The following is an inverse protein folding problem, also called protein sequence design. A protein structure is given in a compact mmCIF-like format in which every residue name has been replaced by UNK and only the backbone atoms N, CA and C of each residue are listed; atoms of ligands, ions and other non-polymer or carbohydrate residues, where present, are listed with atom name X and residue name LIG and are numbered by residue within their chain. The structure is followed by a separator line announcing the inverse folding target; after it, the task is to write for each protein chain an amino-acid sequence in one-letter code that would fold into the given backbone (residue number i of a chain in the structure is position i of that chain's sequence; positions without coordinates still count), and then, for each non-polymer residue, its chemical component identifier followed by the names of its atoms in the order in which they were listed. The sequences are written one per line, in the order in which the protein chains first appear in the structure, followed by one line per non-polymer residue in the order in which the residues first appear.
data_IF_881642537947
#
_entry.id   IF_881642537947
#
_cell.length_a   1.000
_cell.length_b   1.000
_cell.length_c   1.000
_cell.angle_alpha   90.00
_cell.angle_beta   90.00
_cell.angle_gamma   90.00
#
_symmetry.space_group_name_H-M   'P 1'
#
loop_
_entity.id
_entity.type
_entity.pdbx_description
1 polymer ?
#
# COMPACT_ATOMS: atom_id res chain seq x y z
N UNK A 1 1.21 32.95 -57.43
CA UNK A 1 1.43 31.28 -56.98
C UNK A 1 2.75 31.12 -56.96
N UNK A 2 3.13 30.74 -55.35
CA UNK A 2 4.37 30.27 -54.78
C UNK A 2 4.08 29.59 -53.63
N UNK A 3 3.78 28.73 -53.10
CA UNK A 3 3.72 28.07 -51.77
C UNK A 3 4.87 27.32 -50.85
N UNK A 4 4.84 28.14 -49.84
CA UNK A 4 6.40 27.83 -49.24
C UNK A 4 6.55 26.41 -48.77
N UNK A 5 7.71 25.45 -48.90
CA UNK A 5 7.54 24.25 -48.13
C UNK A 5 7.87 24.32 -46.45
N UNK A 6 7.12 23.96 -45.75
CA UNK A 6 6.88 23.25 -44.63
C UNK A 6 7.32 22.44 -43.94
N UNK A 7 8.95 22.37 -43.09
CA UNK A 7 9.80 21.05 -42.29
C UNK A 7 8.83 20.59 -41.78
N UNK A 8 8.93 19.05 -41.59
CA UNK A 8 8.50 18.15 -41.03
C UNK A 8 9.50 18.00 -39.59
N UNK A 9 8.24 18.56 -38.32
CA UNK A 9 9.13 18.39 -36.93
C UNK A 9 8.34 16.64 -36.26
N UNK A 10 9.00 16.01 -36.26
CA UNK A 10 8.48 15.16 -35.87
C UNK A 10 8.45 14.51 -34.21
N UNK A 11 7.82 13.54 -33.68
CA UNK A 11 7.04 13.03 -32.38
C UNK A 11 5.85 13.93 -31.86
N UNK A 12 5.04 13.10 -32.17
CA UNK A 12 3.93 12.90 -31.55
C UNK A 12 3.12 11.39 -32.27
N UNK A 13 2.92 10.20 -31.61
CA UNK A 13 2.47 9.37 -32.07
C UNK A 13 2.17 7.88 -31.56
N UNK A 14 1.70 7.51 -30.15
CA UNK A 14 0.88 6.77 -30.50
C UNK A 14 0.52 5.78 -30.83
N UNK A 15 1.05 4.47 -30.43
CA UNK A 15 1.26 3.56 -31.31
C UNK A 15 0.18 2.22 -30.43
N UNK A 16 -1.18 2.04 -30.95
CA UNK A 16 -2.04 1.22 -30.24
C UNK A 16 -1.83 -0.25 -30.75
N UNK A 17 -1.71 -1.65 -30.50
CA UNK A 17 -0.79 -2.89 -30.77
C UNK A 17 -1.71 -3.13 -32.16
N UNK A 18 -0.89 -4.24 -32.92
CA UNK A 18 -1.80 -5.08 -33.99
C UNK A 18 -0.67 -6.63 -33.31
N UNK A 19 -1.65 -7.55 -33.45
CA UNK A 19 -1.39 -8.96 -32.94
C UNK A 19 -1.24 -9.49 -34.17
N UNK A 20 -0.07 -9.87 -34.82
CA UNK A 20 -0.36 -10.96 -36.69
C UNK A 20 0.43 -12.62 -35.72
N UNK A 21 -0.31 -13.21 -35.64
CA UNK A 21 -0.22 -14.55 -35.31
C UNK A 21 0.23 -15.24 -37.16
N UNK A 22 1.67 -15.34 -36.90
CA UNK A 22 2.19 -16.83 -38.08
C UNK A 22 3.42 -16.89 -37.99
N UNK A 23 3.80 -18.15 -37.66
CA UNK A 23 5.46 -18.75 -38.31
C UNK A 23 6.72 -18.99 -37.36
N UNK A 24 6.74 -19.80 -36.70
CA UNK A 24 7.80 -20.30 -35.81
C UNK A 24 8.66 -20.96 -36.79
N UNK A 25 9.62 -21.04 -36.62
CA UNK A 25 11.48 -22.15 -37.02
C UNK A 25 12.48 -21.15 -37.45
N UNK A 26 12.94 -20.39 -36.33
CA UNK A 26 14.67 -20.26 -36.47
C UNK A 26 14.82 -20.57 -35.21
N UNK A 27 15.89 -21.67 -35.43
CA UNK A 27 16.79 -22.15 -34.06
C UNK A 27 17.65 -20.72 -33.05
N UNK A 28 17.12 -20.33 -32.11
CA UNK A 28 18.23 -19.08 -31.06
C UNK A 28 17.27 -19.71 -29.87
N UNK A 29 17.21 -20.26 -28.79
CA UNK A 29 16.81 -19.84 -28.07
C UNK A 29 16.73 -18.04 -27.04
N UNK A 30 16.28 -17.09 -27.55
CA UNK A 30 16.41 -15.69 -26.55
C UNK A 30 16.05 -16.46 -25.39
N UNK A 31 17.24 -16.36 -24.36
CA UNK A 31 17.03 -15.94 -22.64
C UNK A 31 16.29 -15.46 -22.51
N UNK A 32 15.01 -15.19 -22.68
CA UNK A 32 13.90 -14.47 -21.99
C UNK A 32 14.25 -15.01 -20.75
N UNK A 33 15.08 -14.43 -19.65
CA UNK A 33 14.70 -14.16 -18.31
C UNK A 33 13.67 -14.28 -18.05
N UNK A 34 12.79 -15.15 -17.49
CA UNK A 34 11.81 -14.49 -16.83
C UNK A 34 11.84 -14.14 -15.74
N UNK A 35 11.53 -12.33 -15.92
CA UNK A 35 11.47 -11.57 -14.74
C UNK A 35 9.71 -11.76 -14.43
N UNK A 36 9.63 -12.86 -13.90
CA UNK A 36 8.91 -13.25 -12.58
C UNK A 36 8.32 -12.01 -12.30
N UNK A 37 6.94 -11.23 -12.02
CA UNK A 37 7.19 -10.50 -11.02
C UNK A 37 7.86 -10.48 -9.54
N UNK A 38 8.35 -11.50 -9.09
CA UNK A 38 8.70 -11.93 -8.49
C UNK A 38 10.11 -11.74 -8.40
N UNK A 39 10.87 -11.47 -9.35
CA UNK A 39 11.90 -10.96 -9.19
C UNK A 39 12.43 -9.45 -8.76
N UNK A 40 11.24 -8.81 -9.23
CA UNK A 40 11.24 -7.13 -8.28
C UNK A 40 11.20 -7.19 -6.96
N UNK A 41 10.03 -8.09 -6.69
CA UNK A 41 9.93 -8.20 -4.68
C UNK A 41 10.91 -9.14 -4.32
N UNK A 42 11.54 -9.64 -4.63
CA UNK A 42 13.23 -10.10 -4.27
C UNK A 42 13.90 -9.33 -4.07
N UNK A 43 13.93 -8.46 -4.49
CA UNK A 43 15.22 -6.84 -3.74
C UNK A 43 14.80 -6.20 -2.86
N UNK A 44 13.24 -6.47 -2.45
CA UNK A 44 12.22 -5.15 -1.45
C UNK A 44 12.46 -6.21 -0.14
N UNK A 45 13.52 -5.70 0.84
CA UNK A 45 13.38 -6.41 2.33
C UNK A 45 11.86 -6.09 2.92
N UNK A 46 11.05 -7.11 3.29
CA UNK A 46 9.80 -6.81 4.00
C UNK A 46 10.29 -6.94 5.32
N UNK A 47 9.72 -5.74 6.53
CA UNK A 47 9.76 -6.05 8.06
C UNK A 47 8.72 -5.58 8.82
N UNK A 48 8.85 -5.66 10.16
CA UNK A 48 7.43 -5.58 10.90
C UNK A 48 8.23 -5.30 12.19
N UNK A 49 7.15 -5.12 12.58
CA UNK A 49 6.72 -4.81 14.13
C UNK A 49 6.55 -5.70 15.12
N UNK A 50 6.83 -5.75 16.51
CA UNK A 50 6.57 -6.91 17.49
C UNK A 50 4.97 -6.77 17.48
N UNK A 51 4.65 -8.35 18.05
CA UNK A 51 3.24 -8.62 18.23
C UNK A 51 1.94 -9.34 16.44
N UNK A 52 3.10 -8.68 15.43
CA UNK A 52 2.32 -9.39 14.30
C UNK A 52 2.87 -10.25 13.92
N UNK A 53 4.24 -10.94 14.05
CA UNK A 53 4.97 -11.91 14.01
C UNK A 53 4.26 -13.56 14.01
N UNK A 54 3.02 -13.37 15.26
CA UNK A 54 2.58 -14.69 15.54
C UNK A 54 1.65 -15.48 14.14
N UNK A 55 1.17 -14.06 13.71
CA UNK A 55 -0.04 -15.04 12.82
C UNK A 55 0.45 -15.11 11.06
N UNK A 56 2.15 -15.40 10.82
CA UNK A 56 2.43 -15.23 9.41
C UNK A 56 3.18 -16.90 9.82
N UNK A 57 3.65 -16.89 11.00
CA UNK A 57 4.07 -18.41 11.57
C UNK A 57 2.63 -18.91 11.86
N UNK A 58 2.03 -18.55 12.36
CA UNK A 58 0.73 -19.92 12.53
C UNK A 58 -0.33 -20.18 11.50
N UNK A 59 0.33 -19.28 10.30
CA UNK A 59 -0.98 -19.78 9.17
C UNK A 59 -0.30 -20.81 7.94
N UNK A 60 -1.74 -21.46 7.94
CA UNK A 60 -0.93 -23.14 6.95
C UNK A 60 -0.94 -22.68 5.93
N UNK A 61 -1.13 -21.39 5.21
CA UNK A 61 -1.34 -21.16 3.65
C UNK A 61 0.44 -20.56 3.49
N UNK A 62 0.94 -21.53 2.11
CA UNK A 62 1.71 -22.06 2.00
C UNK A 62 2.94 -20.13 1.23
N UNK A 63 1.81 -19.40 0.95
CA UNK A 63 2.51 -18.04 0.69
C UNK A 63 3.00 -17.23 1.74
N UNK A 64 2.07 -17.41 2.92
CA UNK A 64 2.56 -16.83 4.72
C UNK A 64 3.97 -17.71 5.03
N UNK A 65 3.99 -18.82 4.88
CA UNK A 65 5.17 -19.46 5.12
C UNK A 65 6.22 -19.11 4.47
N UNK A 66 6.25 -19.00 3.29
CA UNK A 66 7.48 -19.09 2.05
C UNK A 66 8.01 -16.93 2.96
N UNK A 67 6.98 -16.60 3.05
CA UNK A 67 7.26 -14.66 3.09
C UNK A 67 8.16 -15.21 4.67
N UNK A 68 7.60 -16.01 5.55
CA UNK A 68 8.43 -15.83 7.21
C UNK A 68 9.60 -16.82 6.57
N UNK A 69 9.48 -17.59 5.85
CA UNK A 69 11.34 -18.22 5.99
C UNK A 69 12.30 -17.22 5.16
N UNK A 70 11.91 -16.70 4.46
CA UNK A 70 12.60 -15.57 3.65
C UNK A 70 12.72 -14.02 4.53
N UNK A 71 11.97 -13.76 5.60
CA UNK A 71 12.27 -13.17 6.51
C UNK A 71 12.95 -12.80 7.48
N UNK A 72 12.74 -14.37 8.49
CA UNK A 72 13.96 -15.46 9.43
C UNK A 72 15.34 -15.44 8.06
N UNK A 73 15.26 -15.75 6.97
CA UNK A 73 17.12 -15.87 6.45
C UNK A 73 17.47 -14.52 6.41
N UNK A 74 16.67 -13.56 6.42
CA UNK A 74 17.78 -12.22 6.46
C UNK A 74 18.42 -11.60 7.75
N UNK A 75 19.97 -11.47 7.17
CA UNK A 75 21.11 -10.58 8.32
C UNK A 75 21.38 -9.14 7.35
N UNK A 76 21.08 -8.07 7.55
CA UNK A 76 20.75 -7.97 9.12
C UNK A 76 19.05 -8.00 9.34
N UNK A 77 18.19 -7.52 10.49
CA UNK A 77 17.00 -8.31 10.91
C UNK A 77 16.14 -7.46 9.88
N UNK A 78 15.23 -7.90 9.60
CA UNK A 78 14.47 -7.24 8.68
C UNK A 78 13.07 -6.12 10.26
N UNK A 79 13.10 -7.15 11.24
CA UNK A 79 12.13 -6.65 12.01
C UNK A 79 12.54 -5.56 12.66
N UNK A 80 11.68 -4.51 13.42
CA UNK A 80 11.75 -3.15 13.94
C UNK A 80 11.24 -3.66 15.46
N UNK A 81 11.46 -2.99 16.13
CA UNK A 81 11.02 -2.91 17.59
C UNK A 81 10.05 -1.85 17.65
N UNK A 82 9.17 -1.45 16.79
CA UNK A 82 7.89 -0.42 17.02
C UNK A 82 7.54 0.19 15.87
N UNK A 83 6.48 -0.02 15.54
CA UNK A 83 5.63 0.90 14.48
C UNK A 83 6.35 1.84 13.63
N UNK A 84 6.52 3.00 14.60
CA UNK A 84 7.04 4.24 14.14
C UNK A 84 8.93 4.23 13.92
N UNK A 85 9.71 2.94 14.68
CA UNK A 85 10.22 2.84 13.44
C UNK A 85 10.72 2.01 12.41
N UNK A 86 9.78 1.43 12.35
CA UNK A 86 9.68 0.41 10.99
C UNK A 86 9.14 1.60 9.77
N UNK A 87 7.60 2.89 10.05
CA UNK A 87 7.86 3.73 9.20
C UNK A 87 8.97 4.25 8.73
N UNK A 88 9.84 4.77 9.45
CA UNK A 88 11.14 5.92 9.44
C UNK A 88 11.87 5.03 8.42
N UNK A 89 12.01 3.46 8.53
CA UNK A 89 12.91 2.70 8.02
C UNK A 89 12.51 2.69 6.30
N UNK A 90 10.84 2.57 6.46
CA UNK A 90 10.41 2.54 4.72
C UNK A 90 11.01 3.87 3.90
N UNK A 91 10.53 4.81 4.79
CA UNK A 91 10.70 6.16 4.66
C UNK A 91 12.27 6.11 3.82
N UNK A 92 13.40 6.09 4.45
CA UNK A 92 14.76 6.05 4.21
C UNK A 92 15.37 4.84 3.39
N UNK A 93 14.30 3.59 2.69
CA UNK A 93 14.48 2.77 2.05
C UNK A 93 14.41 2.91 0.50
N UNK A 94 13.95 4.45 0.21
CA UNK A 94 13.76 4.96 -0.96
C UNK A 94 13.10 3.69 -1.75
N UNK A 95 12.00 3.04 -1.67
CA UNK A 95 11.48 1.74 -2.18
C UNK A 95 11.31 0.68 -1.58
N UNK A 96 12.80 0.26 -1.51
CA UNK A 96 13.52 -0.95 -0.99
C UNK A 96 13.27 -1.49 -0.05
N UNK A 97 12.18 -0.80 0.94
CA UNK A 97 11.59 -1.51 2.11
C UNK A 97 10.43 -1.49 2.36
N UNK A 98 9.77 -2.61 2.46
CA UNK A 98 8.53 -3.14 2.72
C UNK A 98 8.10 -2.95 4.08
N UNK A 99 6.58 -2.31 4.60
CA UNK A 99 6.84 -2.43 6.18
C UNK A 99 5.22 -3.07 6.50
N UNK A 100 5.07 -4.28 7.25
CA UNK A 100 3.78 -4.63 7.41
C UNK A 100 3.05 -4.05 9.02
N UNK A 101 1.75 -3.45 8.58
CA UNK A 101 1.18 -3.09 9.92
C UNK A 101 0.12 -3.10 9.86
N UNK A 102 -1.12 -2.81 10.67
CA UNK A 102 -2.42 -2.62 10.59
C UNK A 102 -3.00 -1.94 9.71
N UNK A 103 -4.26 -1.85 9.20
CA UNK A 103 -5.00 -1.73 8.07
C UNK A 103 -4.90 0.12 8.65
N UNK A 104 -5.65 0.21 9.73
CA UNK A 104 -6.05 1.06 10.58
C UNK A 104 -4.57 2.33 10.59
N UNK A 105 -3.60 1.89 11.15
CA UNK A 105 -2.18 2.28 11.22
C UNK A 105 -1.76 2.96 9.95
N UNK A 106 -1.84 1.82 8.91
CA UNK A 106 -1.42 2.26 7.63
C UNK A 106 -2.59 3.74 7.16
N UNK A 107 -3.69 3.65 7.03
CA UNK A 107 -4.61 4.66 6.66
C UNK A 107 -4.28 5.43 7.44
N UNK A 108 -3.79 5.30 8.95
CA UNK A 108 -3.53 6.52 10.03
C UNK A 108 -2.64 7.52 9.14
N UNK A 109 -1.03 6.80 8.88
CA UNK A 109 0.29 7.43 8.30
C UNK A 109 0.22 7.87 6.79
N UNK A 110 -0.14 7.30 6.39
CA UNK A 110 -0.56 7.73 4.65
C UNK A 110 -1.22 8.84 4.57
N UNK A 111 -2.31 9.16 5.37
CA UNK A 111 -2.83 10.74 5.59
C UNK A 111 -2.25 11.87 5.82
N UNK A 112 -0.95 11.00 6.69
CA UNK A 112 0.01 12.06 6.94
C UNK A 112 1.49 12.59 5.81
N UNK A 113 1.85 11.30 5.95
CA UNK A 113 3.64 10.76 5.13
C UNK A 113 2.77 10.59 3.42
N UNK A 114 2.85 11.49 2.84
CA UNK A 114 2.67 11.32 1.47
C UNK A 114 3.23 10.86 0.03
N UNK A 115 4.80 10.65 0.65
CA UNK A 115 5.91 9.57 0.18
C UNK A 115 5.29 8.11 0.55
N UNK A 116 4.10 8.01 1.72
CA UNK A 116 3.51 6.78 1.94
C UNK A 116 2.53 6.29 0.97
N UNK A 117 2.93 4.77 0.68
CA UNK A 117 1.34 4.36 0.00
C UNK A 117 1.27 3.07 0.46
N UNK A 118 0.05 2.78 0.36
CA UNK A 118 -0.79 1.46 0.75
C UNK A 118 -0.14 0.36 -0.72
N UNK A 119 0.68 0.11 -0.09
CA UNK A 119 0.49 -1.40 -1.67
C UNK A 119 -0.48 -2.87 -1.43
N UNK A 120 -1.19 -2.85 -2.25
CA UNK A 120 -2.00 -4.30 -2.26
C UNK A 120 -3.13 -4.44 -1.10
N UNK A 121 -4.17 -5.40 -0.82
CA UNK A 121 -5.29 -5.23 0.01
C UNK A 121 -4.89 -5.40 1.51
N UNK A 122 -5.91 -5.28 2.67
CA UNK A 122 -5.33 -6.17 3.32
C UNK A 122 -5.11 -7.12 3.81
N UNK A 123 -4.36 -7.88 4.32
CA UNK A 123 -4.41 -9.69 4.57
C UNK A 123 -5.48 -10.15 5.08
N UNK A 124 -5.45 -9.43 6.54
CA UNK A 124 -6.55 -9.95 7.27
C UNK A 124 -7.95 -9.18 7.37
N UNK A 125 -9.05 -9.49 7.75
CA UNK A 125 -9.86 -8.61 8.25
C UNK A 125 -10.17 -8.57 9.93
N UNK A 126 -9.38 -7.84 10.31
CA UNK A 126 -9.68 -7.33 12.23
C UNK A 126 -10.54 -6.16 12.16
N UNK A 127 -11.22 -6.68 13.35
CA UNK A 127 -12.25 -5.71 14.04
C UNK A 127 -11.84 -5.45 15.55
N UNK A 128 -12.13 -4.40 15.89
CA UNK A 128 -12.02 -3.80 17.03
C UNK A 128 -13.93 -3.92 18.41
N UNK A 129 -13.48 -4.62 19.31
CA UNK A 129 -14.51 -4.43 19.72
C UNK A 129 -13.93 -3.61 21.18
N UNK A 130 -15.42 -3.37 21.87
CA UNK A 130 -15.67 -3.02 23.44
C UNK A 130 -15.49 -4.25 24.34
N UNK A 131 -14.98 -4.65 24.67
CA UNK A 131 -14.67 -5.38 26.00
C UNK A 131 -15.34 -5.35 27.33
N UNK A 132 -16.04 -5.95 28.16
CA UNK A 132 -17.26 -5.91 28.92
C UNK A 132 -16.78 -7.48 29.87
N UNK A 133 -16.84 -7.34 31.16
CA UNK A 133 -16.87 -8.56 31.97
C UNK A 133 -18.13 -9.33 31.74
N UNK A 134 -17.40 -10.96 31.79
CA UNK A 134 -18.91 -11.70 31.49
C UNK A 134 -20.05 -11.75 32.29
N UNK A 135 -21.45 -11.69 31.75
CA UNK A 135 -22.01 -11.07 32.62
C UNK A 135 -22.33 -9.90 32.72
N UNK A 136 -21.71 -8.81 32.38
CA UNK A 136 -21.71 -7.61 32.47
C UNK A 136 -23.46 -7.15 32.17
N UNK A 137 -24.66 -6.84 33.03
CA UNK A 137 -25.98 -5.44 32.29
C UNK A 137 -25.84 -4.81 31.25
N UNK A 138 -24.68 -3.99 30.91
CA UNK A 138 -24.50 -3.38 30.45
C UNK A 138 -24.28 -4.01 28.57
N UNK A 139 -24.14 -5.24 28.50
CA UNK A 139 -23.77 -5.66 27.56
C UNK A 139 -24.26 -5.23 26.24
N UNK A 140 -25.80 -5.49 26.50
CA UNK A 140 -26.70 -5.12 25.64
C UNK A 140 -27.56 -4.32 25.31
N UNK A 141 -27.06 -3.35 26.11
CA UNK A 141 -27.26 -1.39 26.20
C UNK A 141 -25.76 -0.68 25.15
N UNK A 142 -24.96 -1.38 25.85
CA UNK A 142 -24.00 -1.01 24.53
C UNK A 142 -23.43 -1.52 23.08
N UNK A 143 -24.41 -2.66 23.06
CA UNK A 143 -24.22 -3.11 21.69
C UNK A 143 -25.37 -2.34 20.65
N UNK A 144 -26.31 -2.51 21.50
CA UNK A 144 -27.34 -1.41 21.04
C UNK A 144 -27.16 0.26 20.93
N UNK A 145 -26.36 1.25 21.85
CA UNK A 145 -25.83 2.10 21.21
C UNK A 145 -24.89 2.04 20.47
N UNK A 146 -24.03 0.98 19.93
CA UNK A 146 -22.65 1.10 19.36
C UNK A 146 -23.55 0.50 17.58
N UNK A 147 -24.56 0.37 17.53
CA UNK A 147 -25.59 -0.26 16.43
C UNK A 147 -26.26 1.47 15.89
N UNK A 148 -26.78 1.78 16.59
CA UNK A 148 -27.47 3.41 16.48
C UNK A 148 -26.02 4.00 16.13
N UNK A 149 -24.95 4.28 17.30
CA UNK A 149 -24.15 4.97 16.14
C UNK A 149 -23.37 4.64 15.05
N UNK A 150 -23.85 3.67 14.34
CA UNK A 150 -23.25 2.59 13.25
C UNK A 150 -24.07 3.48 12.11
N UNK A 151 -25.52 3.31 12.19
CA UNK A 151 -26.70 3.39 11.55
C UNK A 151 -26.72 4.97 11.11
N UNK A 152 -26.72 5.61 12.26
CA UNK A 152 -26.61 7.01 12.14
C UNK A 152 -25.45 7.46 11.40
N UNK A 153 -24.20 6.60 11.28
CA UNK A 153 -23.05 7.70 10.77
C UNK A 153 -22.14 8.21 11.33
N UNK A 154 -22.10 8.39 12.88
CA UNK A 154 -21.91 8.76 13.42
C UNK A 154 -20.26 8.29 13.53
N UNK A 155 -20.32 7.02 13.89
CA UNK A 155 -19.31 6.28 13.70
C UNK A 155 -18.09 6.76 12.00
N UNK A 156 -18.94 6.89 11.52
CA UNK A 156 -17.79 7.24 10.02
C UNK A 156 -17.57 8.31 10.07
N UNK A 157 -18.74 9.44 10.60
CA UNK A 157 -17.95 11.14 10.81
C UNK A 157 -16.78 11.02 11.69
N UNK A 158 -16.63 10.37 13.11
CA UNK A 158 -15.50 10.32 13.66
C UNK A 158 -14.28 9.81 12.88
N UNK A 159 -14.38 8.72 12.48
CA UNK A 159 -13.48 7.95 11.46
C UNK A 159 -12.54 9.50 10.83
N UNK A 160 -13.71 9.82 9.86
CA UNK A 160 -13.41 10.91 9.29
C UNK A 160 -12.40 12.29 9.86
N UNK A 161 -13.40 12.35 10.58
CA UNK A 161 -12.95 13.96 11.89
C UNK A 161 -10.96 13.32 12.49
N UNK A 162 -11.07 12.19 12.61
CA UNK A 162 -9.38 11.69 13.13
C UNK A 162 -8.43 11.35 12.55
N UNK A 163 -9.18 10.66 11.14
CA UNK A 163 -7.88 10.27 9.93
C UNK A 163 -7.64 11.28 9.34
N UNK A 164 -8.62 11.86 8.62
CA UNK A 164 -8.34 13.24 8.04
C UNK A 164 -8.48 14.47 8.27
N UNK A 165 -8.74 15.18 9.37
CA UNK A 165 -9.14 16.26 9.77
C UNK A 165 -8.20 16.75 10.58
N UNK A 166 -8.03 15.78 11.84
CA UNK A 166 -7.26 16.41 12.79
C UNK A 166 -5.88 15.37 12.95
N UNK A 167 -4.79 16.29 13.46
CA UNK A 167 -3.53 15.69 14.14
C UNK A 167 -2.84 15.89 12.34
N UNK A 168 -2.59 16.46 11.89
CA UNK A 168 -2.19 16.36 10.36
C UNK A 168 -2.97 15.42 9.14
N UNK A 169 -4.02 15.04 9.33
CA UNK A 169 -5.00 13.92 8.49
C UNK A 169 -4.88 15.37 7.53
N UNK A 170 -5.04 14.50 5.88
CA UNK A 170 -5.36 15.29 4.65
C UNK A 170 -4.54 16.04 3.99
N UNK A 171 -3.11 15.96 4.56
CA UNK A 171 -2.19 16.43 3.90
C UNK A 171 -1.83 16.09 2.74
N UNK A 172 -2.17 14.65 2.31
CA UNK A 172 -1.52 14.33 1.19
C UNK A 172 -2.91 14.68 0.31
N UNK A 173 -4.08 15.25 0.50
CA UNK A 173 -5.13 15.89 -1.11
C UNK A 173 -4.64 17.29 -1.74
N UNK A 174 -3.51 17.10 -1.73
CA UNK A 174 -3.34 18.11 -2.83
C UNK A 174 -3.92 18.38 -4.54
N UNK A 175 -4.75 19.12 -4.55
CA UNK A 175 -4.84 19.19 -5.68
C UNK A 175 -3.91 19.48 -6.86
N UNK A 176 -3.49 19.12 -7.80
CA UNK A 176 -2.51 19.67 -8.50
C UNK A 176 -2.66 21.07 -9.38
N UNK A 177 -3.18 22.15 -8.43
CA UNK A 177 -3.24 22.82 -9.01
C UNK A 177 -2.60 24.40 -8.08
N UNK A 178 -1.23 24.46 -8.23
CA UNK A 178 -1.04 25.78 -7.86
C UNK A 178 0.37 26.09 -7.69
N UNK A 179 0.76 25.53 -9.14
CA UNK A 179 2.18 26.63 -10.40
C UNK A 179 0.96 27.41 -10.72
N UNK A 180 0.79 28.53 -10.47
CA UNK A 180 0.12 29.58 -11.03
C UNK A 180 0.61 30.44 -10.08
N UNK A 181 1.98 31.22 -10.62
CA UNK A 181 2.64 32.58 -10.38
C UNK A 181 3.33 32.73 -11.34
N UNK A 182 2.98 33.36 -12.47
CA UNK A 182 3.64 34.28 -14.02
C UNK A 182 3.80 35.14 -13.01
N UNK A 183 5.15 35.37 -12.48
CA UNK A 183 6.09 35.93 -12.08
C UNK A 183 6.03 37.76 -13.34
N UNK A 184 5.65 38.54 -13.04
CA UNK A 184 5.58 39.97 -14.32
C UNK A 184 7.20 40.69 -14.79
#
# INVERSE_FOLDING_TARGET
MHTPQGSIDAHRGWHVVFFTLHYMISSSPPTIAASSPWSAWSRHHVGRGPGKQTRINTSKLPVYQRMFSFMESQNPTVYTKSNEEGVKRVQKGDGMYAYMMESSSIEYITERYCDLSQVGGPLDSKSYGIALPPGSSYRTLINAAVLRLQEGGVLHELKRRWWKEKRGGGTCQMPAAAEGKILK
#
